data_IF_164881288941
#
_entry.id   IF_164881288941
#
_cell.length_a   1.000
_cell.length_b   1.000
_cell.length_c   1.000
_cell.angle_alpha   90.00
_cell.angle_beta   90.00
_cell.angle_gamma   90.00
#
_symmetry.space_group_name_H-M   'P 1'
#
loop_
_entity.id
_entity.type
_entity.pdbx_description
1 polymer ?
#
# COMPACT_ATOMS: atom_id res chain seq x y z
N UNK A 1 0.65 9.23 -8.05
CA UNK A 1 1.01 8.42 -9.61
C UNK A 1 -0.29 7.55 -9.59
N UNK A 2 -0.20 6.84 -11.31
CA UNK A 2 -1.15 5.79 -11.12
C UNK A 2 -0.25 4.62 -10.95
N UNK A 3 -0.82 3.72 -10.65
CA UNK A 3 -0.72 2.18 -10.41
C UNK A 3 0.27 1.54 -11.63
N UNK A 4 -0.68 1.86 -12.71
CA UNK A 4 -0.44 1.33 -14.19
C UNK A 4 1.43 1.71 -14.39
N UNK A 5 1.65 3.10 -13.86
CA UNK A 5 2.56 3.49 -14.68
C UNK A 5 4.29 3.57 -13.39
N UNK A 6 3.57 2.89 -12.37
CA UNK A 6 4.11 2.93 -10.96
C UNK A 6 5.24 1.42 -11.20
N UNK A 7 6.24 2.08 -10.68
CA UNK A 7 7.68 0.57 -10.43
C UNK A 7 7.66 0.86 -9.03
N UNK A 8 6.79 -0.37 -8.89
CA UNK A 8 6.72 -0.82 -7.67
C UNK A 8 7.93 -1.73 -6.66
N UNK A 9 8.50 -1.68 -6.17
CA UNK A 9 10.10 -1.87 -4.98
C UNK A 9 9.10 -2.83 -4.02
N UNK A 10 9.71 -4.11 -4.20
CA UNK A 10 9.41 -4.93 -3.31
C UNK A 10 9.96 -4.85 -2.05
N UNK A 11 9.20 -4.95 -0.84
CA UNK A 11 9.58 -4.70 0.69
C UNK A 11 9.21 -3.55 0.63
N UNK A 12 8.98 -2.16 0.12
CA UNK A 12 8.43 -0.93 0.22
C UNK A 12 6.85 -0.44 0.57
N UNK A 13 6.41 0.13 1.52
CA UNK A 13 5.29 0.74 2.09
C UNK A 13 5.01 1.85 0.60
N UNK A 14 3.71 1.20 0.32
CA UNK A 14 3.01 2.57 -0.53
C UNK A 14 1.49 2.68 0.10
N UNK A 15 1.21 4.32 -0.50
CA UNK A 15 -0.46 4.54 -0.25
C UNK A 15 -1.25 4.22 -1.64
N UNK A 16 -2.14 3.51 -1.64
CA UNK A 16 -3.38 3.19 -2.42
C UNK A 16 -4.54 3.80 -2.35
N UNK A 17 -5.10 4.69 -3.48
CA UNK A 17 -6.26 5.26 -3.08
C UNK A 17 -7.13 5.05 -4.44
N UNK A 18 -8.54 5.00 -4.45
CA UNK A 18 -9.11 4.95 -5.44
C UNK A 18 -9.77 6.24 -6.32
N UNK A 19 -9.72 7.34 -5.70
CA UNK A 19 -9.64 8.77 -6.40
C UNK A 19 -8.91 9.49 -6.30
N UNK A 20 -8.20 9.56 -5.54
CA UNK A 20 -7.40 11.02 -4.90
C UNK A 20 -5.62 10.46 -5.58
N UNK A 21 -5.16 11.44 -6.43
CA UNK A 21 -3.90 11.24 -7.15
C UNK A 21 -3.15 11.54 -5.96
N UNK A 22 -3.18 12.16 -4.82
CA UNK A 22 -2.59 12.66 -4.20
C UNK A 22 -2.11 11.57 -2.45
N UNK A 23 -3.22 10.40 -2.93
CA UNK A 23 -2.97 9.30 -1.95
C UNK A 23 -2.90 9.67 -0.47
N UNK A 24 -4.14 10.48 0.19
CA UNK A 24 -3.53 10.95 1.50
C UNK A 24 -3.79 10.16 2.56
N UNK A 25 -2.66 9.94 3.47
CA UNK A 25 -2.49 8.74 4.38
C UNK A 25 -3.29 8.46 5.20
N UNK A 26 -4.86 9.16 5.11
CA UNK A 26 -5.56 9.13 6.15
C UNK A 26 -6.86 8.17 5.40
N UNK A 27 -6.91 8.26 4.22
CA UNK A 27 -8.33 7.74 3.59
C UNK A 27 -7.39 6.74 2.42
N UNK A 28 -5.99 6.51 2.48
CA UNK A 28 -5.40 5.60 1.24
C UNK A 28 -5.22 4.69 2.48
N UNK A 29 -5.29 3.08 1.12
CA UNK A 29 -4.51 1.84 1.74
C UNK A 29 -3.03 2.30 2.19
N UNK A 30 -2.41 1.65 2.79
CA UNK A 30 -1.17 1.35 3.02
C UNK A 30 -0.91 -0.03 2.83
N UNK A 31 -0.01 -0.43 2.31
CA UNK A 31 0.56 -1.85 1.89
C UNK A 31 2.00 -1.73 1.53
N UNK A 32 2.24 -3.30 2.40
CA UNK A 32 3.72 -3.53 1.65
C UNK A 32 3.38 -3.76 0.49
N UNK A 33 4.53 -4.10 -0.67
CA UNK A 33 4.51 -4.52 -1.48
C UNK A 33 5.60 -5.94 -1.68
N UNK A 34 4.83 -7.23 -1.55
CA UNK A 34 5.66 -8.19 -2.22
C UNK A 34 5.41 -8.62 -3.22
N UNK A 35 5.15 -9.47 -3.73
CA UNK A 35 5.02 -9.80 -5.21
C UNK A 35 3.75 -9.39 -6.06
N UNK A 36 4.04 -9.96 -7.40
CA UNK A 36 2.78 -9.90 -8.42
C UNK A 36 2.37 -11.36 -8.74
N UNK A 37 1.29 -11.39 -8.84
CA UNK A 37 0.06 -12.89 -9.02
C UNK A 37 0.71 -13.25 -10.65
N UNK A 38 0.00 -14.38 -11.02
CA UNK A 38 0.26 -14.72 -12.25
C UNK A 38 -0.68 -14.10 -13.39
N UNK A 39 -1.43 -12.60 -12.60
CA UNK A 39 -1.98 -11.78 -13.75
C UNK A 39 -1.81 -10.62 -13.73
N UNK A 40 -0.28 -10.56 -13.00
CA UNK A 40 0.10 -9.43 -12.64
C UNK A 40 -0.45 -8.64 -11.88
N UNK A 41 -0.85 -8.48 -11.28
CA UNK A 41 -1.73 -7.82 -9.81
C UNK A 41 -0.36 -8.06 -8.85
N UNK A 42 -1.01 -6.67 -8.44
CA UNK A 42 -0.26 -6.45 -7.05
C UNK A 42 -0.61 -7.14 -5.99
N UNK A 43 0.06 -7.83 -5.52
CA UNK A 43 0.09 -8.64 -3.95
C UNK A 43 0.86 -7.83 -2.46
N UNK A 44 -0.03 -7.66 -1.91
CA UNK A 44 0.49 -6.85 -0.95
C UNK A 44 0.64 -7.94 0.71
N UNK A 45 1.68 -8.02 0.93
CA UNK A 45 2.40 -8.77 2.08
C UNK A 45 1.58 -8.35 3.31
N UNK A 46 0.93 -7.25 3.60
CA UNK A 46 1.52 -6.43 4.63
C UNK A 46 0.10 -5.61 4.08
N UNK A 47 -1.10 -5.17 4.40
CA UNK A 47 -2.14 -3.81 4.17
C UNK A 47 -2.78 -3.30 5.01
N UNK A 48 -3.23 -2.21 5.49
CA UNK A 48 -3.70 -1.56 6.52
C UNK A 48 -4.43 -0.49 5.72
N UNK A 49 -5.84 -0.30 5.93
CA UNK A 49 -6.54 0.98 5.81
C UNK A 49 -6.73 2.15 6.91
N UNK A 50 -5.96 1.65 7.77
CA UNK A 50 -6.28 2.69 9.54
C UNK A 50 -5.23 2.47 10.24
N UNK A 51 -3.97 1.77 9.68
CA UNK A 51 -3.14 1.33 10.98
C UNK A 51 -3.36 0.99 12.11
N UNK A 52 -4.35 -0.15 12.00
CA UNK A 52 -4.92 -0.81 13.20
C UNK A 52 -5.24 -2.21 13.12
N UNK A 53 -5.44 -2.25 11.92
CA UNK A 53 -5.90 -3.68 11.15
C UNK A 53 -5.34 -4.16 10.27
N UNK A 54 -4.55 -4.84 10.13
CA UNK A 54 -3.59 -5.40 9.19
C UNK A 54 -3.91 -7.01 8.71
N UNK A 55 -3.94 -6.72 7.32
CA UNK A 55 -4.17 -7.85 6.83
C UNK A 55 -3.21 -8.09 5.57
N UNK A 56 -2.97 -9.62 5.19
CA UNK A 56 -1.49 -10.25 4.87
C UNK A 56 -2.10 -10.70 3.84
N UNK A 57 -0.94 -11.00 3.01
CA UNK A 57 -1.34 -11.83 1.61
C UNK A 57 -2.25 -11.18 0.81
N UNK A 58 -2.53 -10.04 0.58
CA UNK A 58 -3.71 -9.77 -0.06
C UNK A 58 -3.32 -9.47 -1.39
N UNK A 59 -4.21 -9.49 -2.83
CA UNK A 59 -4.15 -9.15 -3.82
C UNK A 59 -4.76 -7.18 -3.78
N UNK A 60 -4.10 -6.18 -4.38
CA UNK A 60 -4.50 -4.86 -4.61
C UNK A 60 -5.41 -5.09 -5.20
N UNK A 61 -6.97 -4.72 -4.77
CA UNK A 61 -8.26 -4.32 -5.80
C UNK A 61 -7.63 -3.66 -7.10
N UNK A 62 -8.54 -4.31 -7.41
CA UNK A 62 -8.59 -3.35 -9.15
C UNK A 62 -9.50 -1.77 -9.19
N UNK A 63 -10.05 -1.48 -7.94
CA UNK A 63 -10.03 -0.30 -7.48
C UNK A 63 -9.59 1.02 -7.48
N UNK A 64 -8.26 0.49 -6.81
CA UNK A 64 -6.97 1.29 -6.72
C UNK A 64 -6.54 1.88 -7.93
N UNK A 65 -6.30 2.72 -8.24
CA UNK A 65 -5.94 3.83 -9.74
C UNK A 65 -4.69 4.12 -9.14
N UNK A 66 -4.64 5.06 -8.13
CA UNK A 66 -3.46 5.93 -7.69
C UNK A 66 -2.41 5.21 -6.46
N UNK A 67 -1.20 5.41 -6.84
CA UNK A 67 -0.64 5.43 -5.83
C UNK A 67 0.26 5.86 -5.16
N UNK A 68 1.11 5.58 -4.52
CA UNK A 68 2.50 6.54 -3.99
C UNK A 68 3.57 6.01 -2.83
N UNK A 69 4.81 6.33 -3.71
CA UNK A 69 5.67 5.85 -2.00
C UNK A 69 5.43 6.56 -0.54
N UNK A 70 5.61 6.04 0.41
CA UNK A 70 5.49 6.69 1.49
C UNK A 70 6.60 7.15 1.59
N UNK A 71 6.30 8.34 2.56
CA UNK A 71 7.23 9.56 3.15
C UNK A 71 8.35 8.70 4.45
N UNK A 72 9.40 9.22 4.60
CA UNK A 72 9.82 8.76 5.68
C UNK A 72 9.36 8.68 6.96
N UNK A 73 8.42 9.65 7.29
CA UNK A 73 7.08 9.86 8.86
C UNK A 73 6.38 8.52 8.36
N UNK A 74 5.71 8.66 7.40
CA UNK A 74 4.44 7.70 6.84
C UNK A 74 4.97 6.21 7.46
N UNK A 75 6.38 5.89 6.90
CA UNK A 75 6.93 4.60 7.21
C UNK A 75 7.28 4.65 8.42
N UNK A 76 7.56 5.17 8.90
CA UNK A 76 7.59 4.92 10.40
C UNK A 76 6.71 5.30 11.73
N UNK A 77 5.41 5.57 11.22
CA UNK A 77 4.58 5.41 11.60
C UNK A 77 3.60 3.92 11.13
N UNK A 78 3.86 3.18 10.25
CA UNK A 78 3.43 2.44 10.01
C UNK A 78 4.20 1.04 10.61
N UNK A 79 5.11 1.11 10.51
CA UNK A 79 6.41 0.62 11.53
C UNK A 79 5.67 0.15 12.50
N UNK A 80 5.62 1.03 13.11
CA UNK A 80 5.41 1.44 14.84
C UNK A 80 4.01 0.76 14.92
N UNK A 81 3.02 1.05 14.16
CA UNK A 81 1.72 0.44 14.69
C UNK A 81 1.89 -0.93 14.32
N UNK A 82 2.69 -1.32 13.20
CA UNK A 82 2.45 -3.02 12.81
C UNK A 82 3.04 -3.66 13.97
N UNK A 83 4.12 -3.08 14.46
CA UNK A 83 4.80 -3.79 15.44
C UNK A 83 4.02 -4.07 16.86
N UNK A 84 2.86 -2.90 16.64
CA UNK A 84 2.03 -3.25 18.24
C UNK A 84 0.62 -4.39 17.44
N UNK A 85 0.63 -5.10 16.57
CA UNK A 85 -0.50 -5.69 16.72
C UNK A 85 0.40 -7.35 16.89
#
# INVERSE_FOLDING_TARGET
>A
MTIKTCKFRIGDVYLFHTTDPGCDSRTSLWGIVGNRDAENRICLETSSANLRKYDYWTVLPAEYQFCRLSTREELRDFSFNLNRN
#
